data_IF_388232341997
#
_entry.id   IF_388232341997
#
_cell.length_a   1.000
_cell.length_b   1.000
_cell.length_c   1.000
_cell.angle_alpha   90.00
_cell.angle_beta   90.00
_cell.angle_gamma   90.00
#
_symmetry.space_group_name_H-M   'P 1'
#
loop_
_entity.id
_entity.type
_entity.pdbx_description
1 polymer ?
#
# COMPACT_ATOMS: atom_id res chain seq x y z
N UNK A 1 -45.93 13.93 80.19
CA UNK A 1 -45.49 13.78 81.69
C UNK A 1 -44.01 13.24 81.62
N UNK A 2 -43.42 14.32 82.70
CA UNK A 2 -41.86 15.02 83.32
C UNK A 2 -42.18 13.39 83.95
N UNK A 3 -40.86 13.21 84.40
CA UNK A 3 -39.71 13.65 84.93
C UNK A 3 -38.35 13.40 84.21
N UNK A 4 -37.65 13.74 84.94
CA UNK A 4 -36.26 14.37 85.38
C UNK A 4 -35.36 14.21 85.66
N UNK A 5 -34.12 14.59 86.23
CA UNK A 5 -32.68 14.39 87.39
C UNK A 5 -31.54 13.32 86.22
N UNK A 6 -30.45 13.48 86.79
CA UNK A 6 -29.70 15.41 87.15
C UNK A 6 -28.06 14.84 87.14
N UNK A 7 -27.54 15.30 86.89
CA UNK A 7 -25.94 15.83 87.09
C UNK A 7 -25.66 15.19 88.68
N UNK A 8 -24.54 14.90 88.97
CA UNK A 8 -23.31 15.62 89.28
C UNK A 8 -22.10 15.30 88.94
N UNK A 9 -20.90 15.76 88.11
CA UNK A 9 -19.71 16.92 88.86
C UNK A 9 -19.10 15.66 89.41
N UNK A 10 -17.66 15.13 89.28
CA UNK A 10 -16.65 16.08 89.83
C UNK A 10 -15.48 15.79 89.08
N UNK A 11 -14.10 16.21 88.70
CA UNK A 11 -12.88 16.95 89.48
C UNK A 11 -11.71 15.62 89.28
N UNK A 12 -11.10 15.84 88.24
CA UNK A 12 -9.83 15.10 88.61
C UNK A 12 -8.87 15.78 87.80
N UNK A 13 -7.72 16.66 87.74
CA UNK A 13 -6.23 17.24 87.41
C UNK A 13 -5.55 16.10 87.37
N UNK A 14 -4.40 15.26 86.50
CA UNK A 14 -3.15 15.14 85.94
C UNK A 14 -2.71 15.59 84.72
N UNK A 15 -1.82 16.33 84.70
CA UNK A 15 -0.78 16.36 83.67
C UNK A 15 0.10 15.33 83.51
N UNK A 16 0.53 15.11 82.49
CA UNK A 16 1.64 14.33 82.13
C UNK A 16 1.89 14.75 80.68
N UNK A 17 3.55 15.22 80.69
CA UNK A 17 4.43 15.25 79.54
C UNK A 17 4.50 14.11 78.93
N UNK A 18 4.32 13.44 77.81
CA UNK A 18 5.59 12.93 76.99
C UNK A 18 5.90 13.06 75.39
N UNK A 19 6.49 14.22 75.05
CA UNK A 19 6.82 14.31 73.92
C UNK A 19 7.88 12.66 73.51
N UNK A 20 7.53 12.21 72.16
CA UNK A 20 8.28 11.58 71.03
C UNK A 20 7.34 11.00 70.20
N UNK A 21 7.41 11.21 68.91
CA UNK A 21 6.54 10.75 67.85
C UNK A 21 7.93 11.12 66.88
N UNK A 22 9.31 10.78 66.40
CA UNK A 22 10.14 10.88 65.65
C UNK A 22 9.19 10.35 63.90
N UNK A 23 8.48 11.38 63.41
CA UNK A 23 8.55 11.22 61.84
C UNK A 23 9.68 10.61 61.41
N UNK A 24 9.33 9.19 61.04
CA UNK A 24 10.46 8.60 60.10
C UNK A 24 10.52 9.44 58.85
N UNK A 25 11.01 10.62 58.11
CA UNK A 25 11.01 10.86 57.06
C UNK A 25 11.75 10.03 56.35
N UNK A 26 10.93 9.14 55.04
CA UNK A 26 11.09 8.58 54.39
C UNK A 26 12.42 9.43 52.96
N UNK A 27 13.16 9.77 53.43
CA UNK A 27 13.62 10.78 52.41
C UNK A 27 13.64 9.72 51.00
N UNK A 28 12.94 10.18 50.07
CA UNK A 28 13.34 9.23 48.85
C UNK A 28 14.33 9.85 48.18
N UNK A 29 15.44 9.00 47.74
CA UNK A 29 16.80 9.33 47.33
C UNK A 29 16.31 10.19 46.08
N UNK A 30 17.53 11.01 46.23
CA UNK A 30 17.50 11.96 45.22
C UNK A 30 17.63 11.52 43.54
N UNK A 31 18.28 9.92 43.92
CA UNK A 31 18.49 9.42 42.15
C UNK A 31 17.44 9.18 41.75
N UNK A 32 16.16 8.17 42.65
CA UNK A 32 14.99 8.07 41.47
C UNK A 32 14.27 8.93 41.42
N UNK A 33 13.90 9.49 41.58
CA UNK A 33 13.33 11.15 41.05
C UNK A 33 14.02 11.23 39.60
N UNK A 34 14.91 11.94 39.65
CA UNK A 34 15.78 12.02 38.23
C UNK A 34 15.18 10.58 37.17
N UNK A 35 15.89 9.89 37.44
CA UNK A 35 15.04 8.69 36.24
C UNK A 35 13.97 8.77 35.77
N UNK A 36 13.24 8.74 36.22
CA UNK A 36 11.32 8.75 36.04
C UNK A 36 11.29 10.11 35.79
N UNK A 37 11.95 11.27 35.97
CA UNK A 37 11.44 12.96 35.13
C UNK A 37 12.19 12.43 33.94
N UNK A 38 12.97 12.12 33.23
CA UNK A 38 13.27 11.64 31.94
C UNK A 38 12.71 10.91 31.23
N UNK A 39 12.14 9.83 31.62
CA UNK A 39 10.82 8.75 31.34
C UNK A 39 9.96 10.07 30.63
N UNK A 40 9.38 11.57 30.76
CA UNK A 40 8.49 11.64 30.70
C UNK A 40 8.72 12.07 28.84
N UNK A 41 10.15 12.46 28.73
CA UNK A 41 10.50 12.60 26.91
C UNK A 41 10.40 11.64 26.11
N UNK A 42 10.43 10.10 26.53
CA UNK A 42 10.19 9.45 25.51
C UNK A 42 9.29 9.10 24.18
N UNK A 43 7.98 10.00 24.91
CA UNK A 43 6.77 10.03 23.47
C UNK A 43 7.43 10.91 22.96
N UNK A 44 8.02 12.57 23.35
CA UNK A 44 8.72 13.37 22.56
C UNK A 44 9.77 12.50 21.29
N UNK A 45 10.00 11.98 22.04
CA UNK A 45 11.72 10.94 21.35
C UNK A 45 10.82 10.06 20.14
N UNK A 46 10.22 9.28 20.61
CA UNK A 46 9.39 8.53 19.83
C UNK A 46 8.26 8.86 18.63
N UNK A 47 7.41 10.32 18.71
CA UNK A 47 6.72 11.48 18.09
C UNK A 47 8.01 12.02 17.19
N UNK A 48 9.30 12.50 17.45
CA UNK A 48 9.76 12.48 17.06
C UNK A 48 10.75 11.73 16.04
N UNK A 49 11.16 9.78 16.38
CA UNK A 49 11.48 9.52 15.49
C UNK A 49 10.39 8.99 14.41
N UNK A 50 9.35 8.93 14.47
CA UNK A 50 8.41 8.97 13.91
C UNK A 50 7.91 9.34 12.76
N UNK A 51 8.46 11.01 12.99
CA UNK A 51 8.21 12.24 11.83
C UNK A 51 9.17 12.53 11.04
N UNK A 52 10.85 11.89 11.44
CA UNK A 52 11.65 11.58 10.78
C UNK A 52 11.75 10.01 9.54
N UNK A 53 11.06 9.02 10.30
CA UNK A 53 10.47 8.09 9.24
C UNK A 53 9.58 8.39 8.49
N UNK A 54 8.92 8.98 8.60
CA UNK A 54 7.95 9.60 7.58
C UNK A 54 8.68 10.73 6.70
N UNK A 55 9.40 11.24 6.76
CA UNK A 55 10.38 11.91 5.76
C UNK A 55 11.36 11.59 5.14
N UNK A 56 11.54 9.98 5.22
CA UNK A 56 12.41 9.10 4.56
C UNK A 56 11.69 8.35 3.70
N UNK A 57 10.30 7.93 4.23
CA UNK A 57 9.27 7.48 3.65
C UNK A 57 9.12 8.25 2.13
N UNK A 58 8.89 9.63 2.58
CA UNK A 58 8.25 10.79 0.88
C UNK A 58 9.64 10.20 0.16
N UNK A 59 11.02 10.78 0.92
CA UNK A 59 12.06 10.45 -0.35
C UNK A 59 12.22 9.04 -1.06
N UNK A 60 11.79 8.08 -0.39
CA UNK A 60 11.71 6.96 -1.07
C UNK A 60 10.24 6.83 -2.10
N UNK A 61 9.11 7.60 -2.06
CA UNK A 61 8.13 7.79 -2.58
C UNK A 61 8.61 8.64 -3.82
N UNK A 62 8.66 9.45 -3.59
CA UNK A 62 9.16 10.05 -5.14
C UNK A 62 10.24 9.73 -5.69
N UNK A 63 11.84 9.24 -5.01
CA UNK A 63 12.59 8.50 -5.82
C UNK A 63 11.90 7.12 -6.57
N UNK A 64 10.95 6.03 -6.08
CA UNK A 64 10.05 5.82 -6.98
C UNK A 64 9.14 6.09 -8.08
N UNK A 65 8.86 7.04 -7.44
CA UNK A 65 7.84 8.15 -8.92
C UNK A 65 8.42 8.29 -9.65
N UNK A 66 9.71 8.91 -9.90
CA UNK A 66 10.67 9.31 -10.65
C UNK A 66 11.01 7.75 -11.54
N UNK A 67 11.59 7.06 -10.68
CA UNK A 67 11.85 5.64 -11.51
C UNK A 67 10.83 5.29 -12.33
N UNK A 68 9.81 5.43 -12.07
CA UNK A 68 8.65 4.49 -12.88
C UNK A 68 8.12 5.56 -14.14
N UNK A 69 7.90 6.97 -13.83
CA UNK A 69 8.17 7.46 -14.83
C UNK A 69 9.23 7.85 -15.97
N UNK A 70 10.38 7.29 -15.37
CA UNK A 70 11.59 7.08 -16.38
C UNK A 70 11.19 5.66 -17.14
N UNK A 71 10.93 4.53 -16.60
CA UNK A 71 10.83 3.56 -16.84
C UNK A 71 9.03 3.57 -18.18
N UNK A 72 8.33 4.36 -18.04
CA UNK A 72 7.35 4.43 -18.57
C UNK A 72 7.53 5.81 -20.21
N UNK A 73 8.66 6.37 -20.22
CA UNK A 73 9.12 7.26 -21.43
C UNK A 73 9.59 6.09 -22.32
N UNK A 74 9.88 5.30 -22.03
CA UNK A 74 11.00 4.20 -23.11
C UNK A 74 10.30 3.29 -23.57
N UNK A 75 9.25 2.98 -25.04
CA UNK A 75 8.73 2.15 -25.53
C UNK A 75 9.30 1.15 -25.91
N UNK A 76 9.39 -0.03 -25.61
CA UNK A 76 9.95 -1.45 -26.01
C UNK A 76 8.97 -1.92 -26.94
N UNK A 77 9.42 -2.55 -27.68
CA UNK A 77 8.16 -3.99 -28.61
C UNK A 77 8.31 -5.32 -27.34
N UNK A 78 7.31 -5.37 -27.20
CA UNK A 78 6.57 -6.70 -26.38
C UNK A 78 6.94 -7.68 -26.29
N UNK A 79 7.42 -8.27 -27.46
CA UNK A 79 8.20 -9.46 -28.01
C UNK A 79 9.86 -9.41 -27.47
N UNK A 80 10.48 -8.71 -26.91
CA UNK A 80 11.24 -8.06 -25.91
C UNK A 80 11.39 -7.89 -24.52
N UNK A 81 10.15 -8.16 -24.22
CA UNK A 81 9.84 -8.33 -22.58
C UNK A 81 9.97 -9.37 -21.89
N UNK A 82 10.67 -9.39 -20.64
CA UNK A 82 10.91 -10.72 -20.29
C UNK A 82 10.72 -10.74 -19.16
N UNK A 83 9.21 -11.54 -18.73
CA UNK A 83 8.56 -11.49 -17.44
C UNK A 83 9.84 -11.69 -16.23
N UNK A 84 9.35 -10.57 -15.07
CA UNK A 84 10.18 -10.45 -13.82
C UNK A 84 10.91 -9.43 -13.58
N UNK A 85 12.09 -9.55 -15.38
CA UNK A 85 12.89 -8.91 -15.39
C UNK A 85 12.65 -7.01 -15.73
N UNK A 86 11.40 -6.90 -16.55
CA UNK A 86 11.11 -5.64 -17.25
C UNK A 86 9.80 -5.11 -16.29
N UNK A 87 9.52 -5.67 -15.72
CA UNK A 87 8.49 -5.12 -15.20
C UNK A 87 8.49 -3.10 -14.71
N UNK A 88 7.53 -3.03 -14.99
CA UNK A 88 7.15 -1.77 -15.49
C UNK A 88 7.61 -0.84 -16.54
N UNK A 89 8.24 -1.59 -17.73
CA UNK A 89 8.57 -1.03 -18.55
C UNK A 89 7.49 -0.91 -19.75
N UNK A 90 7.60 0.04 -20.38
CA UNK A 90 6.55 -0.05 -21.13
C UNK A 90 6.60 -0.31 -22.41
N UNK A 91 5.69 -1.31 -22.93
CA UNK A 91 5.76 -1.81 -24.25
C UNK A 91 4.45 -1.62 -24.98
N UNK A 92 5.24 -2.01 -27.01
CA UNK A 92 3.89 -1.96 -27.31
C UNK A 92 3.71 -3.18 -28.20
N UNK A 93 2.14 -3.40 -27.71
CA UNK A 93 1.58 -5.07 -28.13
C UNK A 93 0.84 -4.71 -29.71
N UNK A 94 1.29 -5.47 -31.00
CA UNK A 94 0.51 -5.49 -31.99
C UNK A 94 0.40 -6.84 -32.26
N UNK A 95 -0.50 -7.12 -32.45
CA UNK A 95 -0.74 -9.06 -32.56
C UNK A 95 -2.04 -9.40 -32.62
N UNK A 96 -2.55 -10.46 -32.94
CA UNK A 96 -3.56 -11.08 -33.14
C UNK A 96 -4.65 -11.62 -31.42
N UNK A 97 -5.59 -11.29 -30.74
CA UNK A 97 -5.72 -11.49 -29.69
C UNK A 97 -6.38 -13.11 -29.89
N UNK A 98 -6.75 -14.10 -29.13
CA UNK A 98 -7.53 -14.83 -28.60
C UNK A 98 -8.46 -14.98 -27.75
N UNK A 99 -9.51 -14.63 -27.89
CA UNK A 99 -11.03 -14.00 -27.36
C UNK A 99 -11.10 -15.17 -26.60
N UNK A 100 -11.29 -16.56 -27.01
CA UNK A 100 -11.19 -17.71 -26.73
C UNK A 100 -10.69 -18.56 -25.09
N UNK A 101 -9.14 -17.54 -25.73
CA UNK A 101 -9.08 -18.44 -24.03
C UNK A 101 -8.47 -16.78 -23.16
N UNK A 102 -9.76 -16.11 -23.22
CA UNK A 102 -9.80 -15.18 -22.25
C UNK A 102 -9.92 -15.67 -20.60
N UNK A 103 -9.38 -14.81 -19.72
CA UNK A 103 -9.66 -15.29 -18.54
C UNK A 103 -9.74 -14.08 -17.80
N UNK A 104 -11.04 -14.38 -16.90
CA UNK A 104 -11.37 -13.36 -16.00
C UNK A 104 -10.85 -13.86 -14.43
N UNK A 105 -10.34 -12.66 -13.94
CA UNK A 105 -9.66 -12.53 -12.69
C UNK A 105 -10.29 -11.63 -11.60
N UNK A 106 -10.76 -12.43 -10.43
CA UNK A 106 -12.19 -11.39 -10.01
C UNK A 106 -12.47 -12.40 -8.52
N UNK A 107 -13.46 -11.72 -7.84
CA UNK A 107 -13.96 -10.92 -7.89
C UNK A 107 -13.62 -9.53 -7.19
N UNK A 108 -13.68 -8.46 -8.47
CA UNK A 108 -13.25 -6.82 -8.08
C UNK A 108 -14.09 -5.87 -8.37
N UNK A 109 -14.76 -5.51 -6.66
CA UNK A 109 -15.65 -4.44 -7.17
C UNK A 109 -14.97 -3.14 -7.66
N UNK A 110 -15.00 -2.22 -8.56
CA UNK A 110 -14.89 -0.82 -9.11
C UNK A 110 -16.53 0.26 -8.98
N UNK A 111 -15.75 1.55 -8.28
CA UNK A 111 -16.90 2.65 -8.18
C UNK A 111 -16.73 2.78 -9.87
N UNK A 112 -18.25 2.39 -10.16
CA UNK A 112 -18.73 3.32 -11.14
C UNK A 112 -19.59 4.48 -10.98
N UNK A 113 -19.41 5.70 -11.62
CA UNK A 113 -20.51 6.72 -11.40
C UNK A 113 -21.11 6.86 -9.99
N UNK A 114 -20.18 6.11 -8.65
CA UNK A 114 -20.64 6.51 -7.17
C UNK A 114 -20.86 5.42 -6.77
N UNK A 115 -21.48 4.35 -7.78
CA UNK A 115 -22.30 3.15 -7.39
C UNK A 115 -20.76 1.48 -7.26
N UNK A 116 -20.82 1.00 -6.04
CA UNK A 116 -20.03 0.07 -6.41
C UNK A 116 -20.37 -1.32 -7.18
N UNK A 117 -19.20 -1.36 -8.15
CA UNK A 117 -19.98 -2.58 -9.42
C UNK A 117 -19.25 -4.09 -9.57
N UNK A 118 -19.53 -5.17 -9.22
CA UNK A 118 -18.87 -5.94 -9.57
C UNK A 118 -18.46 -6.45 -10.66
N UNK A 119 -17.42 -6.65 -10.66
CA UNK A 119 -16.27 -7.03 -11.81
C UNK A 119 -15.25 -7.97 -11.94
N UNK A 120 -14.66 -7.89 -13.24
CA UNK A 120 -13.25 -9.06 -12.92
C UNK A 120 -12.44 -7.87 -14.20
N UNK A 121 -10.98 -8.60 -13.73
CA UNK A 121 -9.79 -8.34 -14.59
C UNK A 121 -9.88 -9.25 -16.08
N UNK A 122 -10.19 -8.54 -17.13
CA UNK A 122 -9.66 -9.65 -18.21
C UNK A 122 -8.33 -9.00 -18.75
N UNK A 123 -8.09 -10.83 -18.94
CA UNK A 123 -6.69 -11.02 -19.39
C UNK A 123 -7.03 -11.79 -20.35
N UNK A 124 -6.21 -11.41 -21.56
CA UNK A 124 -6.25 -12.54 -23.22
C UNK A 124 -4.58 -12.59 -24.06
N UNK A 125 -4.51 -13.83 -24.42
CA UNK A 125 -3.72 -13.76 -24.92
C UNK A 125 -3.53 -13.31 -26.63
N UNK A 126 -2.14 -12.80 -25.89
CA UNK A 126 -2.37 -12.19 -27.89
C UNK A 126 -0.83 -12.60 -28.48
N UNK A 127 -1.26 -13.35 -29.54
CA UNK A 127 -0.31 -13.98 -30.46
C UNK A 127 0.65 -12.51 -31.22
N UNK A 128 2.09 -11.92 -30.85
CA UNK A 128 2.32 -11.03 -31.37
C UNK A 128 2.65 -11.68 -33.16
N UNK A 129 2.58 -9.71 -33.84
CA UNK A 129 3.22 -9.85 -34.95
C UNK A 129 4.29 -10.00 -35.31
N UNK A 130 4.76 -11.25 -35.81
CA UNK A 130 6.22 -10.95 -36.63
C UNK A 130 6.56 -9.80 -37.42
N UNK A 131 7.70 -8.89 -36.95
CA UNK A 131 8.13 -8.03 -37.73
C UNK A 131 8.72 -8.15 -39.14
N UNK A 132 8.03 -8.13 -40.09
CA UNK A 132 8.75 -8.58 -41.56
C UNK A 132 10.11 -7.78 -41.41
N UNK A 133 11.21 -8.66 -41.34
CA UNK A 133 12.85 -8.76 -41.53
C UNK A 133 12.77 -7.94 -42.56
N UNK A 134 13.82 -6.74 -42.77
CA UNK A 134 13.91 -5.83 -43.96
C UNK A 134 14.59 -6.93 -44.96
N UNK A 135 14.81 -6.37 -46.50
CA UNK A 135 15.16 -7.31 -47.20
C UNK A 135 16.56 -7.54 -47.28
N UNK A 136 17.59 -7.01 -46.24
CA UNK A 136 19.06 -7.25 -45.97
C UNK A 136 18.99 -8.22 -44.73
N UNK A 137 18.01 -9.30 -44.17
CA UNK A 137 18.12 -9.69 -43.04
C UNK A 137 18.04 -11.48 -43.29
N UNK A 138 19.19 -11.82 -44.52
CA UNK A 138 19.55 -13.05 -44.30
C UNK A 138 19.43 -13.48 -42.82
N UNK A 139 19.11 -14.73 -42.31
CA UNK A 139 19.29 -15.56 -41.25
C UNK A 139 19.34 -15.69 -40.07
N UNK A 140 18.44 -14.63 -39.40
CA UNK A 140 18.23 -14.48 -37.89
C UNK A 140 17.35 -14.94 -37.54
N UNK A 141 17.22 -16.43 -37.42
CA UNK A 141 16.27 -16.98 -36.11
C UNK A 141 15.48 -16.49 -35.38
N UNK A 142 14.38 -16.58 -35.23
CA UNK A 142 14.06 -15.65 -33.33
C UNK A 142 15.23 -15.20 -32.45
N UNK A 143 15.21 -14.06 -32.50
CA UNK A 143 16.61 -14.35 -31.49
C UNK A 143 16.09 -14.99 -30.30
N UNK A 144 17.15 -16.17 -29.55
CA UNK A 144 16.61 -16.36 -28.52
C UNK A 144 16.38 -15.95 -27.15
N UNK A 145 15.27 -16.15 -26.93
CA UNK A 145 14.39 -15.12 -25.66
C UNK A 145 12.86 -14.03 -26.72
N UNK A 146 12.88 -13.86 -27.99
CA UNK A 146 11.83 -13.20 -28.05
C UNK A 146 10.29 -14.30 -28.14
N UNK A 147 9.63 -13.52 -27.06
CA UNK A 147 8.22 -13.63 -27.04
C UNK A 147 7.26 -13.62 -28.04
N UNK A 148 6.91 -14.89 -28.40
CA UNK A 148 5.91 -15.26 -29.45
C UNK A 148 4.53 -14.83 -29.23
N UNK A 149 4.29 -14.79 -28.09
CA UNK A 149 3.02 -14.98 -27.20
C UNK A 149 3.26 -13.99 -25.81
N UNK A 150 2.21 -13.13 -25.63
CA UNK A 150 2.47 -12.50 -24.54
C UNK A 150 1.11 -12.16 -23.71
N UNK A 151 0.55 -12.56 -22.25
CA UNK A 151 -0.85 -11.97 -21.26
C UNK A 151 -1.32 -10.84 -21.84
N UNK A 152 -2.13 -10.24 -22.06
CA UNK A 152 -2.32 -8.86 -22.08
C UNK A 152 -3.63 -8.67 -21.44
N UNK A 153 -3.16 -8.20 -20.45
CA UNK A 153 -4.27 -7.40 -19.55
C UNK A 153 -5.17 -6.16 -19.92
N UNK A 154 -6.35 -6.39 -20.64
CA UNK A 154 -7.32 -5.65 -21.01
C UNK A 154 -7.55 -4.47 -20.40
N UNK A 155 -8.00 -4.66 -19.12
CA UNK A 155 -8.71 -3.83 -18.07
C UNK A 155 -9.55 -4.41 -17.17
N UNK A 156 -10.67 -3.92 -16.47
CA UNK A 156 -11.86 -4.28 -15.61
C UNK A 156 -13.19 -4.09 -16.51
N UNK A 157 -13.64 -5.15 -16.45
CA UNK A 157 -14.93 -5.25 -16.98
C UNK A 157 -16.11 -5.68 -16.19
N UNK A 158 -17.15 -5.26 -15.95
CA UNK A 158 -18.40 -5.88 -15.37
C UNK A 158 -18.50 -7.08 -15.18
N UNK A 159 -19.37 -7.92 -14.31
CA UNK A 159 -19.51 -9.55 -14.23
C UNK A 159 -20.45 -9.73 -15.28
N UNK A 160 -21.22 -8.65 -15.60
CA UNK A 160 -22.62 -8.38 -17.09
C UNK A 160 -21.79 -8.25 -18.47
N UNK A 161 -20.34 -7.98 -18.59
CA UNK A 161 -20.08 -7.75 -20.03
C UNK A 161 -19.34 -8.77 -20.24
N UNK A 162 -19.80 -8.96 -21.58
CA UNK A 162 -18.91 -10.38 -22.58
C UNK A 162 -18.50 -10.20 -23.36
N UNK A 163 -17.58 -10.45 -24.13
CA UNK A 163 -16.73 -10.50 -25.20
C UNK A 163 -17.69 -10.66 -26.46
N UNK A 164 -18.84 -10.62 -26.44
CA UNK A 164 -19.89 -11.12 -27.55
C UNK A 164 -19.46 -10.10 -28.29
N UNK A 165 -19.59 -8.89 -28.79
CA UNK A 165 -19.27 -7.77 -29.59
C UNK A 165 -17.98 -7.77 -30.00
N UNK A 166 -17.05 -8.76 -29.59
CA UNK A 166 -15.76 -8.93 -29.80
C UNK A 166 -15.37 -9.28 -31.72
N UNK A 167 -14.97 -9.36 -32.47
CA UNK A 167 -14.72 -9.74 -33.50
C UNK A 167 -13.64 -10.67 -33.31
N UNK A 168 -14.21 -12.34 -33.45
CA UNK A 168 -13.05 -13.23 -33.70
C UNK A 168 -12.07 -12.45 -34.58
N UNK A 169 -10.63 -13.05 -33.63
CA UNK A 169 -9.53 -12.11 -34.74
C UNK A 169 -9.30 -10.41 -34.33
N UNK A 170 -9.63 -10.08 -33.59
CA UNK A 170 -9.70 -8.67 -33.27
C UNK A 170 -8.03 -8.34 -33.40
N UNK A 171 -7.18 -7.54 -33.77
CA UNK A 171 -6.12 -7.01 -33.62
C UNK A 171 -5.93 -6.27 -32.32
N UNK A 172 -5.13 -6.81 -31.70
CA UNK A 172 -4.83 -5.40 -30.66
C UNK A 172 -3.68 -5.00 -31.00
N UNK A 173 -3.89 -3.77 -31.01
CA UNK A 173 -2.67 -2.26 -31.65
C UNK A 173 -3.26 -1.08 -30.05
N UNK A 174 -1.84 -1.92 -29.03
CA UNK A 174 -1.76 -0.95 -27.86
C UNK A 174 -0.55 -0.99 -27.29
N UNK A 175 -0.77 0.03 -26.50
CA UNK A 175 0.32 0.04 -25.53
C UNK A 175 0.04 0.01 -23.63
N UNK A 176 1.09 -0.69 -23.18
CA UNK A 176 0.79 -1.41 -22.15
C UNK A 176 1.91 -0.90 -21.41
N UNK A 177 2.11 -1.58 -19.79
CA UNK A 177 3.21 -1.51 -18.60
C UNK A 177 3.31 -3.25 -18.86
N UNK A 178 4.58 -3.84 -18.97
CA UNK A 178 4.99 -5.47 -18.11
C UNK A 178 4.49 -4.77 -16.74
N UNK A 179 3.99 -6.33 -16.07
CA UNK A 179 3.72 -6.63 -14.98
C UNK A 179 3.98 -7.69 -14.15
N UNK A 180 3.85 -7.50 -12.95
CA UNK A 180 4.73 -8.98 -12.81
C UNK A 180 3.45 -9.68 -11.57
N UNK A 181 3.21 -10.53 -10.88
CA UNK A 181 2.17 -11.07 -10.84
C UNK A 181 1.99 -10.31 -9.73
N UNK A 182 0.67 -10.50 -9.02
CA UNK A 182 0.02 -10.29 -7.73
C UNK A 182 0.49 -10.63 -5.99
N UNK A 183 0.70 -10.41 -5.33
CA UNK A 183 0.97 -10.79 -3.91
C UNK A 183 -0.57 -11.13 -3.62
N UNK A 184 -0.41 -12.37 -3.33
CA UNK A 184 -1.56 -13.08 -2.60
C UNK A 184 -2.19 -12.38 -1.40
N UNK A 185 -2.96 -12.18 -1.04
CA UNK A 185 -3.87 -11.29 -0.13
C UNK A 185 -4.14 -12.43 1.13
N UNK A 186 -3.67 -12.43 2.16
CA UNK A 186 -4.06 -13.45 3.46
C UNK A 186 -5.20 -14.04 3.37
N UNK A 187 -6.22 -13.18 3.30
CA UNK A 187 -7.59 -13.86 2.81
C UNK A 187 -8.02 -14.35 1.72
N UNK A 188 -7.19 -14.28 0.66
CA UNK A 188 -7.54 -14.62 -0.88
C UNK A 188 -7.35 -16.31 -0.97
N UNK A 189 -8.62 -16.34 -1.56
CA UNK A 189 -8.58 -17.82 -1.53
C UNK A 189 -7.62 -18.27 -3.09
N UNK A 190 -6.84 -19.51 -2.80
CA UNK A 190 -6.38 -20.02 -3.84
C UNK A 190 -7.02 -19.95 -5.31
N UNK A 191 -6.20 -19.56 -6.23
CA UNK A 191 -6.80 -19.66 -7.60
C UNK A 191 -6.94 -21.51 -7.81
N UNK A 192 -7.84 -21.30 -8.65
CA UNK A 192 -8.44 -22.69 -9.05
C UNK A 192 -8.32 -23.11 -11.05
N UNK A 193 -7.19 -23.20 -11.03
CA UNK A 193 -6.49 -23.24 -12.68
C UNK A 193 -7.74 -24.59 -13.68
N UNK A 194 -8.12 -25.84 -12.66
CA UNK A 194 -8.85 -26.37 -13.63
C UNK A 194 -9.91 -25.98 -13.42
N UNK A 195 -11.06 -25.27 -13.08
CA UNK A 195 -12.50 -24.70 -13.06
C UNK A 195 -12.69 -23.32 -13.50
N UNK A 196 -11.48 -22.48 -13.64
CA UNK A 196 -10.86 -21.37 -14.70
C UNK A 196 -11.48 -20.34 -13.74
N UNK A 197 -11.46 -20.38 -12.04
CA UNK A 197 -11.29 -19.58 -11.12
C UNK A 197 -10.23 -18.76 -10.60
N UNK A 198 -9.78 -17.80 -10.91
CA UNK A 198 -8.83 -16.84 -10.23
C UNK A 198 -9.40 -15.78 -9.37
N UNK A 199 -8.34 -15.46 -8.17
CA UNK A 199 -9.07 -15.00 -7.64
C UNK A 199 -7.94 -13.49 -7.26
N UNK A 200 -6.68 -14.06 -7.79
CA UNK A 200 -5.64 -13.05 -8.01
C UNK A 200 -4.82 -13.37 -8.86
N UNK A 201 -4.37 -12.55 -9.76
CA UNK A 201 -3.04 -11.95 -10.86
C UNK A 201 -1.77 -12.85 -10.58
N UNK A 202 -2.13 -14.13 -11.18
CA UNK A 202 -0.71 -15.30 -10.91
C UNK A 202 -0.44 -15.45 -12.25
N UNK A 203 0.69 -14.81 -12.48
CA UNK A 203 0.85 -14.57 -14.75
C UNK A 203 1.67 -15.85 -14.99
N UNK A 204 2.15 -16.61 -14.21
CA UNK A 204 3.12 -17.95 -14.53
C UNK A 204 1.71 -19.26 -14.92
N UNK A 205 0.55 -18.98 -13.50
CA UNK A 205 -0.26 -19.92 -13.99
C UNK A 205 -1.17 -19.78 -14.65
N UNK A 206 -1.63 -18.63 -15.18
CA UNK A 206 -2.32 -18.06 -16.24
C UNK A 206 -2.08 -18.29 -17.53
N UNK A 207 -0.80 -17.82 -17.24
CA UNK A 207 0.01 -18.68 -18.53
C UNK A 207 0.16 -19.66 -19.11
N UNK A 208 0.44 -20.48 -18.23
CA UNK A 208 0.49 -21.94 -17.96
C UNK A 208 -1.43 -22.84 -18.31
N UNK A 209 -1.95 -22.07 -17.93
CA UNK A 209 -3.31 -22.29 -18.01
C UNK A 209 -4.27 -22.45 -19.14
N UNK A 210 -3.70 -21.25 -20.29
CA UNK A 210 -3.81 -21.05 -21.77
C UNK A 210 -2.60 -21.50 -22.45
N UNK A 211 -2.07 -22.29 -22.34
CA UNK A 211 -1.17 -23.25 -23.13
C UNK A 211 0.20 -22.21 -23.49
N UNK A 212 0.53 -21.50 -22.64
CA UNK A 212 1.69 -20.69 -22.92
C UNK A 212 2.94 -21.40 -22.11
N UNK A 213 4.01 -20.70 -22.19
CA UNK A 213 5.38 -20.58 -21.16
C UNK A 213 4.82 -19.89 -20.20
N UNK A 214 5.38 -20.45 -18.93
CA UNK A 214 5.39 -20.31 -17.85
C UNK A 214 5.87 -18.80 -17.19
N UNK A 215 6.80 -18.21 -18.16
CA UNK A 215 7.77 -17.29 -18.31
C UNK A 215 6.65 -16.12 -19.36
N UNK A 216 5.66 -16.28 -19.86
CA UNK A 216 5.36 -15.31 -20.70
C UNK A 216 4.80 -14.18 -20.16
N UNK A 217 5.42 -13.33 -20.77
CA UNK A 217 5.28 -11.74 -19.99
C UNK A 217 3.85 -11.09 -20.01
N UNK A 218 3.24 -10.74 -18.79
CA UNK A 218 2.12 -9.90 -18.51
C UNK A 218 2.03 -8.49 -18.79
N UNK A 219 1.50 -7.75 -19.80
CA UNK A 219 1.21 -6.65 -19.85
C UNK A 219 0.53 -6.14 -20.01
N UNK A 220 -0.09 -4.89 -18.82
CA UNK A 220 -1.43 -4.11 -18.75
C UNK A 220 -1.57 -3.25 -19.81
N UNK A 221 -2.31 -3.07 -20.34
CA UNK A 221 -3.05 -2.02 -21.64
C UNK A 221 -2.89 -0.87 -20.94
N UNK A 222 -2.75 0.22 -21.60
CA UNK A 222 -2.72 1.31 -21.21
C UNK A 222 -3.63 2.19 -22.03
N UNK A 223 -4.61 2.68 -21.46
CA UNK A 223 -5.87 3.58 -22.36
C UNK A 223 -5.06 4.62 -22.80
N UNK A 224 -5.07 5.46 -24.27
CA UNK A 224 -4.60 6.50 -24.80
C UNK A 224 -5.62 7.53 -25.05
N UNK A 225 -5.45 8.47 -23.55
CA UNK A 225 -5.65 9.82 -23.84
C UNK A 225 -6.93 9.47 -22.67
N UNK A 226 -8.32 10.75 -22.36
CA UNK A 226 -9.14 10.62 -22.05
C UNK A 226 -10.61 10.12 -22.31
N UNK A 227 -10.72 8.54 -22.95
CA UNK A 227 -11.38 8.11 -23.46
C UNK A 227 -12.52 7.81 -22.55
N UNK A 228 -14.00 7.56 -23.04
CA UNK A 228 -14.76 7.59 -22.23
C UNK A 228 -14.78 5.91 -21.24
N UNK A 229 -15.68 6.29 -20.33
CA UNK A 229 -15.54 5.49 -18.68
C UNK A 229 -16.13 4.23 -19.12
N UNK A 230 -16.97 4.36 -19.91
CA UNK A 230 -18.35 3.12 -20.40
C UNK A 230 -17.60 2.28 -21.29
N UNK A 231 -16.91 2.63 -22.05
CA UNK A 231 -15.93 1.37 -22.89
C UNK A 231 -15.01 -0.09 -22.02
N UNK A 232 -15.67 -1.25 -22.18
CA UNK A 232 -15.30 -2.14 -21.46
C UNK A 232 -14.52 -3.07 -22.34
N UNK A 233 -13.40 -3.28 -22.05
CA UNK A 233 -12.34 -3.68 -20.99
C UNK A 233 -12.06 -2.12 -20.37
N UNK A 234 -12.32 -1.73 -19.69
CA UNK A 234 -11.82 -0.28 -18.91
C UNK A 234 -10.04 -0.72 -19.17
N UNK A 235 -9.23 -0.21 -19.84
CA UNK A 235 -7.84 -0.29 -19.31
C UNK A 235 -7.39 0.90 -18.52
N UNK A 236 -6.07 0.52 -17.55
CA UNK A 236 -5.94 1.54 -16.27
C UNK A 236 -5.36 3.22 -17.37
N UNK A 237 -5.45 4.18 -16.59
CA UNK A 237 -4.86 5.33 -17.62
C UNK A 237 -3.33 5.11 -16.81
N UNK A 238 -2.68 6.25 -17.25
CA UNK A 238 -0.76 6.50 -17.43
C UNK A 238 -1.04 7.24 -15.75
N UNK A 239 -1.30 8.02 -15.43
CA UNK A 239 -2.03 8.51 -13.67
C UNK A 239 -2.37 7.56 -12.83
N UNK A 240 -3.13 6.44 -13.35
CA UNK A 240 -4.11 5.44 -11.98
C UNK A 240 -2.37 4.75 -12.15
N UNK A 241 -1.64 4.30 -13.32
CA UNK A 241 -0.68 3.58 -12.93
C UNK A 241 0.67 4.32 -12.39
N UNK A 242 0.61 5.37 -11.65
CA UNK A 242 1.48 6.36 -11.54
C UNK A 242 1.08 6.29 -10.45
N UNK A 243 0.32 6.12 -9.72
CA UNK A 243 -0.97 6.35 -8.12
C UNK A 243 0.15 5.56 -6.58
N UNK A 244 0.15 5.96 -5.92
CA UNK A 244 0.83 5.10 -4.77
C UNK A 244 -0.83 5.16 -3.74
N UNK A 245 -0.86 4.61 -3.12
CA UNK A 245 -1.49 4.46 -1.97
C UNK A 245 -1.69 5.23 -0.79
N UNK A 246 -0.22 6.13 -0.64
CA UNK A 246 -0.10 6.70 0.22
C UNK A 246 0.74 7.69 -0.95
N UNK A 247 0.45 9.30 -1.09
CA UNK A 247 1.55 9.74 -1.92
C UNK A 247 2.44 10.36 -0.76
N UNK A 248 3.61 11.02 -2.06
CA UNK A 248 4.93 11.71 -1.11
C UNK A 248 4.55 12.97 -0.02
N UNK A 249 3.07 13.82 -0.52
CA UNK A 249 2.64 14.80 0.29
C UNK A 249 1.93 14.17 1.28
N UNK A 250 1.30 13.23 1.14
CA UNK A 250 0.41 12.90 2.55
C UNK A 250 2.02 12.62 3.71
N UNK A 251 2.96 11.75 3.04
CA UNK A 251 4.12 11.78 4.07
C UNK A 251 4.06 12.93 4.62
N UNK A 252 4.15 13.68 4.21
CA UNK A 252 5.25 15.40 4.65
C UNK A 252 3.88 15.80 5.85
N UNK A 253 2.71 15.76 5.67
CA UNK A 253 1.60 15.94 6.33
C UNK A 253 1.46 15.13 7.77
N UNK A 254 2.08 13.85 7.68
CA UNK A 254 1.90 12.94 8.86
C UNK A 254 3.40 13.67 10.00
N UNK A 255 4.34 13.88 9.05
CA UNK A 255 5.65 14.01 9.33
C UNK A 255 5.24 15.29 10.11
N UNK A 256 4.86 16.55 9.64
CA UNK A 256 4.56 17.63 10.05
C UNK A 256 3.62 17.16 11.78
N UNK A 257 2.82 16.13 11.93
CA UNK A 257 1.67 16.42 12.65
C UNK A 257 2.60 15.71 14.04
N UNK A 258 3.45 14.48 13.38
CA UNK A 258 4.34 14.22 14.61
C UNK A 258 5.35 14.71 14.88
N UNK A 259 5.83 15.66 14.47
CA UNK A 259 7.01 16.77 14.93
C UNK A 259 6.26 17.81 15.73
N UNK A 260 4.89 17.92 15.71
CA UNK A 260 4.29 19.20 16.19
C UNK A 260 3.69 18.54 17.94
N UNK A 261 3.86 16.90 17.76
CA UNK A 261 3.71 16.21 18.69
C UNK A 261 4.64 15.95 19.39
N UNK A 262 5.69 16.14 18.75
CA UNK A 262 6.98 15.82 19.53
C UNK A 262 7.38 17.26 20.41
N UNK A 263 7.44 18.07 19.84
CA UNK A 263 7.26 19.34 20.00
C UNK A 263 6.76 19.53 21.20
N UNK A 264 4.94 19.49 21.28
CA UNK A 264 4.51 19.62 22.31
C UNK A 264 4.27 18.65 23.55
N UNK A 265 4.54 17.39 23.37
CA UNK A 265 4.76 16.58 24.52
C UNK A 265 6.37 16.95 25.27
N UNK A 266 7.24 17.27 24.00
CA UNK A 266 8.66 17.00 24.64
C UNK A 266 8.35 18.92 25.80
N UNK A 267 7.56 19.96 25.09
CA UNK A 267 7.39 21.39 25.84
C UNK A 267 6.94 20.84 27.45
N UNK A 268 5.84 20.02 27.11
CA UNK A 268 5.33 19.70 28.63
C UNK A 268 5.98 18.68 29.74
N UNK A 269 6.55 17.47 29.35
CA UNK A 269 7.49 17.25 29.69
C UNK A 269 8.67 18.32 30.56
N UNK A 270 9.43 19.11 29.42
CA UNK A 270 10.31 20.07 29.98
C UNK A 270 9.54 21.15 31.11
N UNK A 271 8.38 21.10 30.93
CA UNK A 271 7.63 22.28 31.81
C UNK A 271 7.61 21.49 33.28
N UNK A 272 7.11 19.89 33.10
CA UNK A 272 6.91 19.27 34.37
C UNK A 272 8.08 18.73 35.23
N UNK A 273 9.21 18.40 34.57
CA UNK A 273 10.38 18.29 34.74
C UNK A 273 10.80 19.25 35.81
N UNK A 274 10.90 21.06 35.40
CA UNK A 274 11.13 22.58 35.80
C UNK A 274 10.75 22.36 36.98
N UNK A 275 8.93 22.37 37.09
CA UNK A 275 8.63 22.43 38.23
C UNK A 275 8.23 21.74 39.80
N UNK A 276 8.98 20.25 39.16
CA UNK A 276 8.92 19.22 39.65
C UNK A 276 10.43 19.59 40.98
N UNK A 277 11.25 20.50 40.04
CA UNK A 277 12.71 20.55 40.49
C UNK A 277 12.29 22.33 41.55
N UNK A 278 11.61 22.76 40.95
CA UNK A 278 11.29 23.95 42.11
C UNK A 278 10.45 23.80 43.31
N UNK A 279 9.64 22.85 43.26
CA UNK A 279 8.80 22.63 44.96
C UNK A 279 9.47 22.19 45.85
N UNK A 280 11.14 22.42 45.83
CA UNK A 280 12.02 21.46 46.94
C UNK A 280 12.89 22.64 47.56
N UNK A 281 12.18 24.03 47.39
CA UNK A 281 12.93 25.05 48.19
C UNK A 281 11.30 25.50 49.21
#
# INVERSE_FOLDING_TARGET
>A
MTPSRALPRALGVARADARRGVASDARATPRETSRASWALLLPSVAAGALGAWQLARREEKLAATTARAACLERVVDASRIRAGADDGARARVEGEMDLARTARVGPRARSVCGVAVPGSLIVTPVRLRAKKKGWFGRGASAAAGEAETVLLLRGWAPDAWTDADAEAGACAKTEGVARGSERKGRFTPENEPGEDRWFWLDAPALAESRGLPRDAPLIQAIRAGSGDETTYPSAATKEELMRFPVSPEQHLGYAATWFALSAATGALAVVRIRRGVGRRF
#
